data_IF_009380501967
#
_entry.id   IF_009380501967
#
_cell.length_a   1.000
_cell.length_b   1.000
_cell.length_c   1.000
_cell.angle_alpha   90.00
_cell.angle_beta   90.00
_cell.angle_gamma   90.00
#
_symmetry.space_group_name_H-M   'P 1'
#
loop_
_entity.id
_entity.type
_entity.pdbx_description
1 polymer ?
#
# COMPACT_ATOMS: atom_id res chain seq x y z
N UNK A 1 40.17 0.89 34.81
CA UNK A 1 41.71 1.34 35.39
C UNK A 1 42.39 1.44 33.91
N UNK A 2 43.32 2.76 33.43
CA UNK A 2 43.41 4.38 34.55
C UNK A 2 42.88 5.57 33.69
N UNK A 3 42.78 6.71 34.46
CA UNK A 3 42.83 7.79 34.18
C UNK A 3 44.10 8.29 33.63
N UNK A 4 44.01 9.33 32.71
CA UNK A 4 44.45 10.84 32.54
C UNK A 4 43.91 11.59 32.88
N UNK A 5 44.48 12.81 32.86
CA UNK A 5 43.46 14.52 33.17
C UNK A 5 44.78 15.63 33.23
N UNK A 6 43.74 16.76 32.94
CA UNK A 6 44.83 18.59 32.93
C UNK A 6 46.16 17.81 32.35
N UNK A 7 46.39 19.45 31.82
CA UNK A 7 45.94 20.76 31.98
C UNK A 7 46.41 21.87 32.20
N UNK A 8 46.90 22.87 31.18
CA UNK A 8 46.98 23.98 31.70
C UNK A 8 46.95 25.51 30.96
N UNK A 9 46.96 26.74 31.16
CA UNK A 9 46.36 27.66 30.53
C UNK A 9 47.53 29.04 31.58
N UNK A 10 48.32 29.70 30.83
CA UNK A 10 48.24 31.11 31.41
C UNK A 10 47.81 32.00 30.82
N UNK A 11 46.76 33.33 30.62
CA UNK A 11 47.09 34.62 30.96
C UNK A 11 48.20 35.34 30.22
N UNK A 12 47.25 36.96 30.32
CA UNK A 12 46.26 37.42 30.66
C UNK A 12 46.76 39.12 29.98
N UNK A 13 45.03 40.20 30.72
CA UNK A 13 45.20 41.52 30.49
C UNK A 13 44.43 42.38 30.46
N UNK A 14 44.15 43.75 31.00
CA UNK A 14 42.92 43.89 31.31
C UNK A 14 43.09 45.78 30.71
N UNK A 15 42.17 46.87 30.97
CA UNK A 15 41.37 47.04 32.00
C UNK A 15 40.40 48.11 31.64
N UNK A 16 39.21 48.39 32.22
CA UNK A 16 38.26 49.53 32.59
C UNK A 16 37.71 50.52 31.45
N UNK A 17 36.71 51.14 31.55
CA UNK A 17 36.00 52.09 30.67
C UNK A 17 34.93 52.93 30.85
N UNK A 18 33.83 53.30 31.77
CA UNK A 18 32.47 54.12 31.49
C UNK A 18 31.74 54.88 30.67
N UNK A 19 31.05 55.25 31.09
CA UNK A 19 29.05 55.74 30.51
C UNK A 19 29.51 56.61 29.46
N UNK A 20 28.47 57.08 28.62
CA UNK A 20 28.19 58.11 27.82
C UNK A 20 26.78 58.16 27.22
N UNK A 21 26.08 59.35 27.32
CA UNK A 21 24.49 59.32 26.12
C UNK A 21 24.51 60.65 25.45
N UNK A 22 23.62 60.24 24.58
CA UNK A 22 23.13 60.99 23.58
C UNK A 22 21.86 59.96 22.66
N UNK A 23 21.30 60.57 22.27
CA UNK A 23 19.74 61.43 21.71
C UNK A 23 19.03 61.45 20.77
N UNK A 24 17.82 62.05 20.92
CA UNK A 24 16.80 61.08 19.55
C UNK A 24 17.07 62.22 18.21
N UNK A 25 16.70 61.54 17.37
CA UNK A 25 16.51 62.37 16.06
C UNK A 25 15.29 61.24 15.69
N UNK A 26 14.12 61.81 15.82
CA UNK A 26 12.96 61.58 15.30
C UNK A 26 12.30 61.86 13.81
N UNK A 27 12.01 61.24 12.49
CA UNK A 27 11.73 61.50 11.51
C UNK A 27 10.71 60.71 11.08
N UNK A 28 9.58 61.48 10.56
CA UNK A 28 8.27 60.87 10.32
C UNK A 28 8.33 60.05 8.85
N UNK A 29 6.84 59.31 8.95
CA UNK A 29 6.58 58.24 7.74
C UNK A 29 5.20 58.85 7.65
N UNK A 30 5.07 59.31 6.44
CA UNK A 30 3.80 59.42 5.90
C UNK A 30 2.40 58.40 5.61
N UNK A 31 1.14 58.57 6.56
CA UNK A 31 0.41 57.71 6.27
C UNK A 31 -0.48 57.37 4.51
N UNK A 32 -0.33 56.24 4.02
CA UNK A 32 -1.80 57.18 3.24
C UNK A 32 -2.60 55.05 3.13
N UNK A 33 -3.38 54.81 2.83
CA UNK A 33 -4.81 54.17 3.21
C UNK A 33 -4.41 53.24 2.74
N UNK A 34 -5.52 52.49 3.99
CA UNK A 34 -5.70 50.80 3.82
C UNK A 34 -6.34 50.38 2.25
N UNK A 35 -6.47 49.23 1.50
CA UNK A 35 -6.97 48.43 0.43
C UNK A 35 -7.51 47.08 0.87
N UNK A 36 -8.72 46.75 0.77
CA UNK A 36 -9.70 46.19 1.22
C UNK A 36 -9.11 44.61 0.62
N UNK A 37 -9.28 43.67 1.90
CA UNK A 37 -8.51 42.35 0.93
C UNK A 37 -10.21 41.52 1.52
N UNK A 38 -10.59 41.78 -0.22
CA UNK A 38 -11.92 41.14 -0.61
C UNK A 38 -11.10 41.03 -2.12
N UNK A 39 -10.44 39.83 -2.01
CA UNK A 39 -10.14 39.29 -4.25
C UNK A 39 -10.44 37.67 -3.51
N UNK A 40 -11.29 36.55 -4.00
CA UNK A 40 -10.94 35.48 -4.31
C UNK A 40 -10.07 34.88 -5.02
N UNK A 41 -8.59 34.37 -4.51
CA UNK A 41 -7.46 34.19 -5.43
C UNK A 41 -6.84 32.77 -4.41
N UNK A 42 -6.71 33.19 -3.07
CA UNK A 42 -5.99 32.50 -1.59
C UNK A 42 -6.12 31.09 -1.76
N UNK A 43 -7.69 30.53 -2.25
CA UNK A 43 -8.12 29.01 -2.56
C UNK A 43 -7.47 28.18 -3.54
N UNK A 44 -6.67 28.24 -4.07
CA UNK A 44 -6.08 27.24 -5.63
C UNK A 44 -4.22 26.71 -4.74
N UNK A 45 -4.06 27.50 -4.05
CA UNK A 45 -2.66 27.28 -3.14
C UNK A 45 -2.60 26.13 -2.04
N UNK A 46 -4.19 25.53 -1.71
CA UNK A 46 -4.58 24.33 -1.14
C UNK A 46 -4.66 23.11 -1.53
N UNK A 47 -4.79 23.26 -3.41
CA UNK A 47 -5.62 21.75 -4.12
C UNK A 47 -3.55 21.47 -4.60
N UNK A 48 -2.40 21.75 -4.51
CA UNK A 48 -1.14 21.29 -4.59
C UNK A 48 -0.57 20.02 -3.80
N UNK A 49 -1.03 19.29 -4.31
CA UNK A 49 0.25 18.16 -2.88
C UNK A 49 1.71 18.45 -2.72
N UNK A 50 2.17 18.56 -3.43
CA UNK A 50 3.33 18.99 -3.80
C UNK A 50 3.50 19.54 -2.56
N UNK A 51 2.79 20.84 -2.12
CA UNK A 51 2.93 21.09 -0.94
C UNK A 51 3.37 20.94 0.63
N UNK A 52 3.35 19.71 0.15
CA UNK A 52 3.41 18.53 1.75
C UNK A 52 4.89 18.06 1.78
N UNK A 53 5.58 17.85 0.17
CA UNK A 53 6.98 17.57 -0.09
C UNK A 53 7.95 17.84 -0.79
N UNK A 54 8.10 19.27 -0.87
CA UNK A 54 8.81 20.19 -1.17
C UNK A 54 10.01 20.15 -0.34
N UNK A 55 11.50 19.02 -0.50
CA UNK A 55 12.14 19.07 0.32
C UNK A 55 13.55 20.37 -0.64
N UNK A 56 13.53 21.12 -0.45
CA UNK A 56 13.91 22.14 -1.40
C UNK A 56 15.53 22.24 -2.02
N UNK A 57 15.38 22.19 -2.70
CA UNK A 57 17.11 21.97 -3.64
C UNK A 57 17.35 23.39 -2.97
N UNK A 58 18.73 23.80 -3.18
CA UNK A 58 19.02 25.45 -2.79
C UNK A 58 19.50 25.74 -4.02
N UNK A 59 18.23 26.45 -4.50
CA UNK A 59 18.59 28.15 -5.32
C UNK A 59 19.54 28.89 -4.89
N UNK A 60 20.79 29.19 -5.41
CA UNK A 60 21.62 30.46 -5.22
C UNK A 60 21.14 31.57 -6.12
N UNK A 61 20.48 32.21 -5.26
CA UNK A 61 21.09 33.87 -5.54
C UNK A 61 19.88 34.66 -4.23
N UNK A 62 20.85 35.62 -3.64
CA UNK A 62 21.07 36.73 -2.92
C UNK A 62 19.80 36.92 -1.74
N UNK A 63 20.07 37.33 -0.62
CA UNK A 63 19.50 38.20 0.00
C UNK A 63 18.48 38.20 0.99
N UNK A 64 18.91 37.55 2.11
CA UNK A 64 18.32 37.23 3.49
C UNK A 64 17.14 38.59 3.59
N UNK A 65 15.97 38.13 3.54
CA UNK A 65 15.00 38.98 4.73
C UNK A 65 14.42 37.40 5.69
N UNK A 66 14.65 37.57 6.45
CA UNK A 66 14.08 36.42 7.65
C UNK A 66 12.37 37.31 7.85
N UNK A 67 11.65 36.43 7.26
CA UNK A 67 10.30 36.71 7.11
C UNK A 67 10.15 36.05 8.77
N UNK A 68 9.35 36.52 9.56
CA UNK A 68 9.32 36.10 10.50
C UNK A 68 7.33 35.24 10.42
N UNK A 69 7.30 33.89 11.10
CA UNK A 69 6.07 33.51 11.04
C UNK A 69 4.89 34.16 11.16
N UNK A 70 3.85 34.47 11.00
CA UNK A 70 2.08 35.22 10.93
C UNK A 70 2.41 35.12 12.85
N UNK A 71 1.58 35.71 13.63
CA UNK A 71 1.43 35.28 15.15
C UNK A 71 0.33 34.59 15.11
N UNK A 72 0.27 33.30 15.73
CA UNK A 72 -0.85 32.39 15.82
C UNK A 72 -2.13 32.90 16.62
N UNK A 73 -3.39 33.33 15.55
CA UNK A 73 -4.35 34.14 16.60
C UNK A 73 -4.74 33.20 17.46
N UNK A 74 -5.00 34.59 18.29
CA UNK A 74 -5.62 34.87 19.45
C UNK A 74 -6.63 34.10 20.04
N UNK A 75 -6.96 33.10 20.56
CA UNK A 75 -8.48 31.90 20.79
C UNK A 75 -9.65 33.22 21.89
N UNK A 76 -10.34 33.62 20.95
CA UNK A 76 -11.18 34.36 21.01
C UNK A 76 -12.56 33.78 20.99
N UNK A 77 -13.38 33.10 21.71
CA UNK A 77 -14.72 32.22 22.27
C UNK A 77 -14.69 31.04 21.78
N UNK A 78 -15.93 29.87 21.56
CA UNK A 78 -16.05 28.94 21.01
C UNK A 78 -17.51 29.11 20.48
N UNK A 79 -17.29 29.26 19.00
CA UNK A 79 -18.41 28.83 18.44
C UNK A 79 -19.07 27.68 18.45
N UNK A 80 -20.41 27.82 19.54
CA UNK A 80 -21.32 26.72 19.69
C UNK A 80 -21.69 26.76 18.11
N UNK A 81 -21.78 25.88 17.39
CA UNK A 81 -22.33 24.79 16.06
C UNK A 81 -23.60 24.62 16.82
N UNK A 82 -24.94 25.82 16.97
CA UNK A 82 -26.31 25.85 16.85
C UNK A 82 -26.60 24.55 15.97
N UNK A 83 -26.58 23.10 16.29
CA UNK A 83 -27.28 22.08 15.37
C UNK A 83 -28.99 22.75 15.23
N UNK A 84 -29.22 23.16 14.41
CA UNK A 84 -30.74 23.42 13.77
C UNK A 84 -31.28 22.19 13.56
N UNK A 85 -31.83 21.36 14.97
CA UNK A 85 -32.53 19.96 14.79
C UNK A 85 -34.14 20.36 13.89
N UNK A 86 -34.18 20.22 12.64
CA UNK A 86 -35.06 20.39 11.92
C UNK A 86 -36.12 19.38 12.06
N UNK A 87 -37.49 19.68 12.58
CA UNK A 87 -38.24 18.50 13.13
C UNK A 87 -38.97 18.48 12.02
N UNK A 88 -38.07 16.78 11.16
CA UNK A 88 -38.87 16.50 10.00
C UNK A 88 -40.55 15.62 10.56
N UNK A 89 -41.41 16.09 10.20
CA UNK A 89 -42.58 16.35 10.20
C UNK A 89 -43.38 14.86 9.62
N UNK A 90 -43.66 14.04 10.61
CA UNK A 90 -44.17 12.77 10.87
C UNK A 90 -45.05 12.18 9.19
N UNK A 91 -44.37 12.06 9.04
CA UNK A 91 -45.54 11.34 7.84
C UNK A 91 -45.88 9.85 8.50
N UNK A 92 -47.54 9.84 7.53
CA UNK A 92 -48.10 8.52 8.58
C UNK A 92 -48.14 7.20 8.37
N UNK A 93 -47.08 6.43 9.18
CA UNK A 93 -46.41 5.13 9.29
C UNK A 93 -47.39 4.01 8.57
N UNK A 94 -48.89 3.90 8.80
CA UNK A 94 -49.48 3.02 8.42
C UNK A 94 -49.61 2.14 6.88
N UNK A 95 -49.25 3.27 5.77
CA UNK A 95 -49.48 2.50 4.61
C UNK A 95 -48.12 1.89 3.97
N UNK A 96 -46.41 2.03 4.78
CA UNK A 96 -45.64 1.33 4.63
C UNK A 96 -45.57 0.00 5.54
N UNK A 97 -46.85 -0.29 6.14
CA UNK A 97 -46.70 -1.27 7.44
C UNK A 97 -47.94 -2.27 6.14
N UNK A 98 -48.49 -1.72 5.72
CA UNK A 98 -50.27 -2.39 4.85
C UNK A 98 -48.65 -2.94 3.44
N UNK A 99 -48.19 -1.94 2.65
CA UNK A 99 -47.17 -2.46 1.57
C UNK A 99 -46.22 -4.00 2.27
N UNK A 100 -45.88 -3.58 3.62
CA UNK A 100 -44.93 -4.70 3.92
C UNK A 100 -46.07 -6.42 4.63
N UNK A 101 -46.93 -5.82 4.86
CA UNK A 101 -48.14 -6.93 4.99
C UNK A 101 -48.54 -7.20 3.63
N UNK A 102 -48.84 -7.27 3.12
CA UNK A 102 -49.34 -7.36 1.77
C UNK A 102 -48.04 -8.30 0.70
N UNK A 103 -46.73 -7.67 0.85
CA UNK A 103 -45.89 -8.21 0.42
C UNK A 103 -45.53 -9.65 0.98
N UNK A 104 -45.52 -9.50 1.90
CA UNK A 104 -45.24 -10.70 3.03
C UNK A 104 -46.50 -11.83 2.72
N UNK A 105 -47.80 -11.69 2.15
CA UNK A 105 -48.69 -12.89 2.18
C UNK A 105 -48.51 -13.24 0.92
N UNK A 106 -47.85 -12.36 -0.48
CA UNK A 106 -47.73 -12.84 -1.50
C UNK A 106 -46.95 -13.82 -1.72
N UNK A 107 -45.11 -13.46 -0.68
CA UNK A 107 -44.81 -14.48 -0.95
C UNK A 107 -44.69 -15.57 -0.07
N UNK A 108 -45.83 -15.70 1.14
CA UNK A 108 -46.28 -16.63 1.44
C UNK A 108 -46.51 -18.00 0.53
N UNK A 109 -47.83 -17.27 -0.01
CA UNK A 109 -48.48 -17.77 -1.77
C UNK A 109 -47.97 -18.54 -2.43
N UNK A 110 -46.67 -17.72 -2.65
CA UNK A 110 -45.48 -18.48 -3.59
C UNK A 110 -45.24 -19.64 -3.11
N UNK A 111 -44.43 -19.72 -1.96
CA UNK A 111 -43.87 -20.60 -1.68
C UNK A 111 -44.77 -21.94 -1.37
N UNK A 112 -46.30 -21.71 -0.97
CA UNK A 112 -46.94 -22.67 -0.93
C UNK A 112 -46.94 -23.31 -2.30
N UNK A 113 -47.26 -22.27 -3.32
CA UNK A 113 -47.40 -23.12 -4.83
C UNK A 113 -46.35 -24.28 -5.41
N UNK A 114 -45.09 -23.55 -4.71
CA UNK A 114 -43.81 -24.12 -5.64
C UNK A 114 -43.80 -25.32 -4.26
N UNK A 115 -44.04 -25.77 -3.45
CA UNK A 115 -44.04 -26.88 -2.62
C UNK A 115 -45.41 -28.13 -2.74
N UNK A 116 -46.38 -27.35 -3.07
CA UNK A 116 -47.48 -28.37 -3.84
C UNK A 116 -46.75 -28.56 -5.42
N UNK A 117 -46.44 -27.68 -6.38
CA UNK A 117 -45.70 -28.49 -7.48
C UNK A 117 -44.55 -29.55 -7.57
N UNK A 118 -43.88 -28.92 -6.12
CA UNK A 118 -42.60 -30.31 -6.08
C UNK A 118 -43.13 -31.73 -5.45
N UNK A 119 -44.44 -31.29 -4.58
CA UNK A 119 -45.29 -32.51 -4.20
C UNK A 119 -45.89 -33.19 -5.12
N UNK A 120 -46.61 -32.65 -5.93
CA UNK A 120 -47.06 -33.52 -7.16
C UNK A 120 -45.79 -33.58 -8.22
N UNK A 121 -44.46 -33.22 -8.26
CA UNK A 121 -44.34 -34.41 -8.96
C UNK A 121 -43.10 -35.17 -8.37
N UNK A 122 -43.08 -35.14 -7.06
CA UNK A 122 -42.74 -36.73 -6.41
C UNK A 122 -43.67 -38.04 -6.15
N UNK A 123 -44.43 -38.08 -7.01
CA UNK A 123 -45.66 -39.40 -7.56
C UNK A 123 -45.23 -40.11 -8.54
N UNK A 124 -44.33 -39.88 -9.29
CA UNK A 124 -44.05 -40.80 -10.46
C UNK A 124 -42.58 -41.62 -10.24
N UNK A 125 -43.09 -42.95 -10.02
CA UNK A 125 -42.57 -44.17 -9.42
C UNK A 125 -41.48 -44.29 -10.94
N UNK A 126 -40.43 -44.93 -10.96
CA UNK A 126 -39.69 -46.38 -11.15
C UNK A 126 -38.52 -47.19 -10.90
N UNK A 127 -38.72 -48.12 -11.09
CA UNK A 127 -37.80 -48.70 -10.60
C UNK A 127 -36.44 -49.11 -10.46
N UNK A 128 -34.86 -49.42 -9.76
CA UNK A 128 -33.28 -49.28 -10.08
C UNK A 128 -32.91 -49.66 -10.95
N UNK A 129 -31.99 -49.51 -11.66
CA UNK A 129 -30.80 -50.74 -12.46
C UNK A 129 -29.63 -50.35 -12.49
N UNK A 130 -28.81 -51.04 -12.70
CA UNK A 130 -27.39 -50.48 -12.12
C UNK A 130 -26.54 -49.99 -13.73
N UNK A 131 -25.55 -49.24 -13.88
CA UNK A 131 -24.86 -49.04 -14.71
C UNK A 131 -23.54 -48.48 -14.34
N UNK A 132 -22.31 -48.62 -14.85
CA UNK A 132 -21.06 -47.63 -14.56
C UNK A 132 -21.01 -46.66 -15.62
N UNK A 133 -20.43 -45.30 -15.41
CA UNK A 133 -19.36 -45.21 -16.01
C UNK A 133 -19.05 -43.22 -15.81
N UNK A 134 -17.92 -43.09 -15.47
CA UNK A 134 -17.68 -42.05 -15.43
C UNK A 134 -18.26 -40.86 -15.96
N UNK A 135 -18.17 -39.61 -14.95
CA UNK A 135 -19.14 -38.43 -15.61
C UNK A 135 -18.44 -36.99 -14.47
N UNK A 136 -17.98 -36.25 -14.75
CA UNK A 136 -17.53 -34.74 -14.52
C UNK A 136 -17.92 -34.05 -13.49
N UNK A 137 -17.51 -34.00 -12.41
CA UNK A 137 -17.43 -33.04 -10.98
C UNK A 137 -16.65 -31.70 -11.20
N UNK A 138 -16.23 -31.04 -12.67
CA UNK A 138 -15.36 -30.16 -12.61
C UNK A 138 -15.81 -28.93 -12.63
N UNK A 139 -16.67 -27.98 -12.50
CA UNK A 139 -16.96 -26.94 -12.44
C UNK A 139 -17.09 -25.62 -11.22
N UNK A 140 -16.43 -26.31 -10.13
CA UNK A 140 -15.85 -25.32 -9.10
C UNK A 140 -15.17 -24.79 -8.89
N UNK A 141 -13.64 -25.76 -9.19
CA UNK A 141 -12.57 -25.73 -9.40
C UNK A 141 -11.96 -24.09 -10.37
N UNK A 142 -12.40 -24.11 -11.54
CA UNK A 142 -11.85 -23.28 -12.85
C UNK A 142 -11.59 -21.60 -12.65
N UNK A 143 -12.76 -21.17 -11.80
CA UNK A 143 -12.76 -19.70 -11.52
C UNK A 143 -11.05 -19.56 -10.91
N UNK A 144 -11.07 -20.12 -9.35
CA UNK A 144 -9.69 -19.34 -8.49
C UNK A 144 -8.32 -19.63 -9.43
N UNK A 145 -8.35 -20.84 -10.29
CA UNK A 145 -7.24 -21.22 -11.18
C UNK A 145 -7.19 -20.10 -11.93
N UNK A 146 -7.73 -19.26 -12.85
CA UNK A 146 -8.01 -18.47 -13.49
C UNK A 146 -7.60 -16.94 -13.04
N UNK A 147 -7.77 -16.65 -12.24
CA UNK A 147 -7.68 -15.04 -11.21
C UNK A 147 -5.93 -15.28 -10.85
N UNK A 148 -5.28 -16.77 -10.32
CA UNK A 148 -4.07 -16.93 -9.98
C UNK A 148 -3.32 -16.35 -11.11
N UNK A 149 -3.51 -17.54 -12.04
CA UNK A 149 -2.74 -17.14 -13.55
C UNK A 149 -2.32 -15.53 -14.38
N UNK A 150 -3.22 -14.83 -14.10
CA UNK A 150 -3.25 -13.55 -14.26
C UNK A 150 -2.19 -12.37 -13.59
N UNK A 151 -1.72 -13.03 -12.24
CA UNK A 151 -0.92 -12.11 -11.58
C UNK A 151 0.77 -12.57 -11.59
N UNK A 152 0.88 -13.42 -12.15
CA UNK A 152 2.10 -13.58 -12.99
C UNK A 152 2.57 -14.41 -14.16
N UNK A 153 3.52 -13.96 -14.94
CA UNK A 153 3.89 -13.96 -16.09
C UNK A 153 5.21 -14.79 -16.21
N UNK A 154 5.19 -15.56 -16.79
CA UNK A 154 6.39 -16.81 -17.70
C UNK A 154 7.34 -15.42 -18.54
N UNK A 155 8.85 -15.14 -18.63
CA UNK A 155 9.23 -14.91 -19.91
C UNK A 155 8.87 -15.09 -20.80
N UNK A 156 8.81 -16.70 -21.29
CA UNK A 156 7.75 -16.94 -22.74
C UNK A 156 6.66 -16.32 -22.77
N UNK A 157 5.51 -15.75 -21.98
CA UNK A 157 4.08 -15.06 -22.29
C UNK A 157 4.56 -13.46 -22.58
N UNK A 158 5.54 -13.33 -21.34
CA UNK A 158 6.16 -11.50 -21.89
C UNK A 158 6.62 -11.60 -23.32
N UNK A 159 7.38 -12.52 -23.78
CA UNK A 159 8.29 -12.06 -24.90
C UNK A 159 6.47 -12.53 -26.25
N UNK A 160 6.12 -12.92 -25.81
CA UNK A 160 4.68 -13.63 -26.90
C UNK A 160 3.82 -12.52 -26.61
N UNK A 161 3.49 -11.65 -25.92
CA UNK A 161 3.20 -10.20 -25.86
C UNK A 161 3.79 -8.89 -26.79
N UNK A 162 5.10 -9.01 -26.69
CA UNK A 162 6.07 -8.46 -27.15
C UNK A 162 5.92 -8.44 -28.66
N UNK A 163 6.04 -9.58 -29.32
CA UNK A 163 6.16 -10.27 -30.61
C UNK A 163 4.77 -9.83 -31.10
N UNK A 164 4.00 -10.41 -30.23
CA UNK A 164 2.23 -9.78 -30.68
C UNK A 164 2.27 -8.93 -30.99
N UNK A 165 3.28 -7.44 -30.11
CA UNK A 165 2.82 -6.00 -30.18
C UNK A 165 1.49 -5.06 -29.24
N UNK A 166 1.37 -6.52 -28.37
CA UNK A 166 0.13 -6.17 -27.39
C UNK A 166 0.25 -5.36 -26.20
N UNK A 167 -0.72 -4.45 -25.98
CA UNK A 167 -0.32 -2.96 -25.64
C UNK A 167 -0.37 -2.96 -23.83
N UNK A 168 1.11 -2.69 -23.95
CA UNK A 168 1.82 -3.55 -22.78
C UNK A 168 2.75 -2.61 -22.13
N UNK A 169 2.60 -2.05 -20.48
CA UNK A 169 3.21 -1.38 -19.82
C UNK A 169 4.36 -1.94 -18.93
N UNK A 170 5.77 -2.70 -19.27
CA UNK A 170 6.67 -3.30 -19.05
C UNK A 170 7.36 -1.96 -17.87
N UNK A 171 7.45 -2.52 -16.65
CA UNK A 171 8.19 -1.24 -15.51
C UNK A 171 9.29 -2.55 -15.00
N UNK A 172 10.70 -1.57 -15.11
CA UNK A 172 11.66 -2.06 -13.98
C UNK A 172 11.17 -1.14 -12.95
N UNK A 173 10.73 -2.14 -11.46
CA UNK A 173 10.88 -1.30 -10.33
C UNK A 173 12.04 -1.71 -9.48
N UNK A 174 13.02 -0.94 -8.94
CA UNK A 174 13.90 -0.14 -7.68
C UNK A 174 13.43 0.50 -6.84
N UNK A 175 14.13 0.07 -5.62
CA UNK A 175 14.34 0.40 -4.50
C UNK A 175 15.85 1.04 -3.40
N UNK A 176 15.86 1.66 -3.29
CA UNK A 176 17.24 1.53 -2.43
C UNK A 176 17.82 2.71 -2.71
N UNK A 177 19.27 2.99 -3.14
CA UNK A 177 19.87 3.85 -3.83
C UNK A 177 19.59 3.95 -5.30
N UNK A 178 18.76 4.95 -6.03
CA UNK A 178 18.07 5.59 -7.00
C UNK A 178 18.79 5.93 -8.10
N UNK A 179 20.16 6.22 -7.89
CA UNK A 179 21.12 6.52 -8.72
C UNK A 179 22.23 5.32 -8.84
N UNK A 180 22.13 4.02 -8.02
CA UNK A 180 22.86 3.07 -8.53
C UNK A 180 21.34 2.33 -9.58
N UNK A 181 20.14 2.49 -9.14
CA UNK A 181 19.03 1.56 -10.11
C UNK A 181 18.88 2.22 -11.13
N UNK A 182 19.25 3.48 -11.57
CA UNK A 182 19.53 4.24 -12.61
C UNK A 182 20.53 4.18 -13.70
N UNK A 183 21.68 3.57 -13.22
CA UNK A 183 22.86 3.13 -13.66
C UNK A 183 22.65 1.80 -14.53
N UNK A 184 22.51 1.22 -13.36
CA UNK A 184 21.92 -0.66 -13.73
C UNK A 184 20.69 -0.81 -14.95
N UNK A 185 19.76 -0.07 -14.82
CA UNK A 185 18.87 0.21 -15.75
C UNK A 185 18.88 0.91 -17.11
N UNK A 186 20.05 2.29 -17.13
CA UNK A 186 20.59 2.20 -18.35
C UNK A 186 21.86 1.64 -19.00
N UNK A 187 22.49 1.19 -18.24
CA UNK A 187 23.34 -0.25 -18.88
C UNK A 187 22.63 -1.77 -19.60
N UNK A 188 21.70 -2.44 -18.80
CA UNK A 188 21.22 -3.21 -19.39
C UNK A 188 19.77 -3.44 -18.85
N UNK A 189 18.35 -3.32 -19.78
CA UNK A 189 17.05 -3.37 -19.17
C UNK A 189 16.16 -4.30 -20.57
N UNK A 190 14.76 -4.78 -19.59
CA UNK A 190 14.24 -5.38 -20.67
C UNK A 190 13.47 -4.66 -22.08
N UNK A 191 13.89 -4.60 -23.34
CA UNK A 191 13.02 -3.77 -24.12
C UNK A 191 11.67 -3.47 -23.90
N UNK A 192 11.85 -2.16 -24.31
CA UNK A 192 10.55 -1.48 -24.15
C UNK A 192 10.72 -0.90 -22.44
N UNK A 193 10.94 -1.38 -21.96
CA UNK A 193 10.91 -1.36 -20.40
C UNK A 193 10.81 0.21 -19.56
N UNK A 194 10.38 0.39 -19.17
CA UNK A 194 10.52 1.77 -17.82
C UNK A 194 10.62 1.65 -16.60
N UNK A 195 11.82 2.87 -16.24
CA UNK A 195 12.11 2.82 -14.80
C UNK A 195 10.80 3.21 -13.59
N UNK A 196 10.56 2.50 -12.96
CA UNK A 196 10.23 3.07 -11.47
C UNK A 196 10.90 3.16 -10.21
N UNK A 197 10.65 4.03 -9.45
CA UNK A 197 11.03 4.30 -7.93
C UNK A 197 10.05 3.97 -6.76
N UNK A 198 10.98 3.16 -5.84
CA UNK A 198 9.82 3.14 -4.78
C UNK A 198 9.33 4.41 -4.28
N UNK A 199 10.03 5.59 -4.75
CA UNK A 199 9.81 6.99 -4.35
C UNK A 199 9.02 7.39 -4.93
N UNK A 200 8.90 6.87 -6.37
CA UNK A 200 6.89 7.04 -6.78
C UNK A 200 5.88 6.76 -6.66
N UNK A 201 5.92 5.70 -5.57
CA UNK A 201 4.66 4.80 -5.17
C UNK A 201 4.63 4.88 -3.46
N UNK A 202 6.08 5.56 -2.70
CA UNK A 202 6.03 5.46 -1.28
C UNK A 202 6.34 6.60 -0.80
N UNK A 203 6.19 7.89 0.30
CA UNK A 203 6.84 8.32 0.89
C UNK A 203 6.82 7.84 2.52
N UNK A 204 7.91 7.76 3.01
CA UNK A 204 8.10 6.88 4.46
C UNK A 204 7.35 5.47 5.04
N UNK A 205 7.22 4.95 3.92
CA UNK A 205 6.51 3.49 3.56
C UNK A 205 5.10 3.60 3.83
N UNK A 206 4.34 4.91 3.55
CA UNK A 206 3.42 4.73 3.57
C UNK A 206 3.36 5.19 1.81
N UNK A 207 1.74 4.81 1.22
CA UNK A 207 1.55 4.97 -0.31
C UNK A 207 1.66 6.50 -0.45
N UNK A 208 2.09 6.98 -1.59
CA UNK A 208 1.73 7.93 -2.35
C UNK A 208 0.24 8.58 -2.46
N UNK A 209 -0.26 10.17 -2.49
CA UNK A 209 -1.53 10.10 -3.31
C UNK A 209 -2.16 10.08 -4.57
N UNK A 210 -3.58 9.29 -4.42
CA UNK A 210 -3.49 8.28 -5.70
C UNK A 210 -3.19 9.54 -7.03
N UNK A 211 -3.75 11.16 -6.37
CA UNK A 211 -3.60 11.81 -8.12
C UNK A 211 -1.80 12.03 -8.44
N UNK A 212 -0.88 11.91 -7.36
CA UNK A 212 0.62 11.77 -7.29
C UNK A 212 1.11 10.35 -8.08
N UNK A 213 0.63 9.31 -8.42
CA UNK A 213 0.71 8.35 -8.52
C UNK A 213 0.04 8.44 -9.67
N UNK A 214 -1.11 8.83 -10.16
CA UNK A 214 -2.02 9.21 -11.63
C UNK A 214 -1.22 9.77 -12.23
N UNK A 215 -0.26 11.14 -11.89
CA UNK A 215 0.20 11.86 -12.73
C UNK A 215 1.36 11.11 -13.10
N UNK A 216 1.67 10.46 -12.35
CA UNK A 216 3.42 9.66 -12.47
C UNK A 216 3.16 8.10 -13.71
N UNK A 217 2.02 7.94 -13.41
CA UNK A 217 1.43 6.74 -14.18
C UNK A 217 1.70 7.64 -15.93
N UNK A 218 0.80 8.24 -15.59
CA UNK A 218 0.52 9.01 -17.25
C UNK A 218 1.88 9.69 -17.91
N UNK A 219 2.80 10.34 -16.70
CA UNK A 219 3.93 10.60 -17.46
C UNK A 219 4.90 9.30 -17.88
N UNK A 220 4.30 8.37 -17.90
CA UNK A 220 5.31 6.88 -17.91
C UNK A 220 4.63 6.08 -19.01
N UNK A 221 3.18 7.05 -19.57
CA UNK A 221 2.48 6.66 -21.25
C UNK A 221 1.65 5.10 -20.76
N UNK A 222 0.88 5.29 -19.39
CA UNK A 222 0.04 4.29 -18.86
C UNK A 222 -1.12 4.85 -18.86
N UNK A 223 -1.73 3.90 -19.78
CA UNK A 223 -3.43 3.88 -20.06
C UNK A 223 -4.28 2.85 -19.24
N UNK A 224 -5.78 3.31 -19.24
CA UNK A 224 -6.57 2.24 -18.12
C UNK A 224 -6.71 0.97 -18.63
N UNK A 225 -6.50 1.27 -20.00
CA UNK A 225 -6.26 -0.77 -20.91
C UNK A 225 -5.33 -1.35 -20.10
N UNK A 226 -3.84 -0.72 -20.20
CA UNK A 226 -2.59 -1.35 -20.64
C UNK A 226 -2.40 -2.19 -19.16
N UNK A 227 -1.61 -3.64 -20.09
CA UNK A 227 -1.26 -4.42 -19.33
C UNK A 227 0.36 -4.27 -18.05
N UNK A 228 -0.12 -3.72 -17.71
CA UNK A 228 0.69 -3.56 -16.53
C UNK A 228 1.54 -4.73 -16.24
N UNK A 229 3.11 -4.48 -16.71
CA UNK A 229 3.84 -5.73 -16.27
C UNK A 229 5.21 -5.47 -15.26
N UNK A 230 5.49 -5.88 -14.15
CA UNK A 230 6.14 -5.25 -13.23
C UNK A 230 7.43 -6.09 -12.74
N UNK A 231 8.53 -6.02 -12.60
CA UNK A 231 9.88 -6.95 -12.62
C UNK A 231 10.75 -5.91 -11.60
N UNK A 232 11.63 -6.34 -11.06
CA UNK A 232 12.80 -6.28 -10.43
C UNK A 232 14.08 -6.99 -10.43
N UNK A 233 15.52 -6.69 -9.77
CA UNK A 233 16.06 -7.80 -10.29
C UNK A 233 16.36 -8.66 -9.27
N UNK A 234 15.24 -9.83 -9.25
CA UNK A 234 15.25 -11.10 -8.81
C UNK A 234 15.14 -10.75 -6.98
N UNK A 235 14.26 -9.79 -6.61
CA UNK A 235 14.08 -9.37 -5.17
C UNK A 235 12.92 -9.49 -5.11
N UNK A 236 12.04 -9.40 -5.76
CA UNK A 236 10.57 -9.41 -6.19
C UNK A 236 9.87 -8.54 -5.07
N UNK A 237 10.36 -7.98 -4.37
CA UNK A 237 9.38 -7.43 -3.06
C UNK A 237 9.20 -6.09 -3.66
N UNK A 238 10.24 -5.46 -4.66
CA UNK A 238 9.66 -4.04 -4.91
C UNK A 238 8.75 -3.81 -5.80
N UNK A 239 8.66 -4.79 -7.11
CA UNK A 239 7.55 -5.59 -7.89
C UNK A 239 6.15 -5.94 -7.70
N UNK A 240 7.01 -6.10 -5.96
CA UNK A 240 4.88 -6.45 -5.10
C UNK A 240 4.04 -5.45 -4.53
N UNK A 241 5.15 -4.74 -4.40
CA UNK A 241 5.06 -3.49 -3.81
C UNK A 241 4.17 -2.56 -4.83
N UNK A 242 4.77 -2.46 -6.03
CA UNK A 242 4.02 -1.80 -7.16
C UNK A 242 2.99 -2.38 -7.41
N UNK A 243 2.65 -3.53 -7.70
CA UNK A 243 1.87 -4.16 -8.03
C UNK A 243 0.57 -4.21 -7.08
N UNK A 244 0.76 -4.32 -5.68
CA UNK A 244 0.02 -3.53 -4.77
C UNK A 244 -0.89 -2.26 -4.92
N UNK A 245 0.29 -1.35 -5.16
CA UNK A 245 -0.37 0.14 -5.57
C UNK A 245 -0.83 0.13 -6.81
N UNK A 246 -0.79 -0.15 -7.68
CA UNK A 246 -1.54 -0.18 -8.93
C UNK A 246 -2.42 -0.47 -8.37
N UNK A 247 -2.89 -1.92 -7.74
CA UNK A 247 -4.34 -2.74 -7.60
C UNK A 247 -5.13 -1.37 -6.39
N UNK A 248 -4.38 -0.84 -5.51
CA UNK A 248 -5.30 0.01 -4.72
C UNK A 248 -5.64 0.74 -5.16
N UNK A 249 -4.85 1.37 -6.10
CA UNK A 249 -5.56 2.53 -7.59
C UNK A 249 -6.43 1.92 -8.25
N UNK A 250 -6.67 1.01 -8.38
CA UNK A 250 -7.67 0.23 -9.29
C UNK A 250 -7.48 -0.63 -10.22
N UNK A 251 -6.63 -0.54 -10.87
CA UNK A 251 -5.90 -0.72 -11.90
C UNK A 251 -5.25 -3.03 -11.49
N UNK A 252 -6.63 -3.52 -12.03
CA UNK A 252 -6.45 -5.05 -11.50
C UNK A 252 -5.59 -5.57 -12.88
N UNK A 253 -4.97 -5.19 -13.73
CA UNK A 253 -4.19 -5.74 -15.25
C UNK A 253 -3.45 -6.07 -15.25
N UNK A 254 -2.80 -6.17 -13.82
CA UNK A 254 -1.24 -5.98 -13.34
C UNK A 254 -0.73 -7.68 -13.11
N UNK A 255 0.69 -7.59 -13.67
CA UNK A 255 1.56 -8.84 -13.44
C UNK A 255 2.38 -8.89 -13.40
N UNK A 256 3.22 -9.63 -12.23
CA UNK A 256 4.82 -9.73 -11.76
C UNK A 256 4.94 -10.50 -13.05
N UNK A 257 6.78 -10.49 -13.87
CA UNK A 257 7.39 -11.34 -14.42
C UNK A 257 8.10 -12.34 -13.49
N UNK A 258 7.92 -13.64 -13.73
CA UNK A 258 8.45 -14.58 -13.10
C UNK A 258 9.93 -14.52 -12.77
N UNK A 259 10.81 -14.65 -11.78
CA UNK A 259 12.01 -14.28 -11.93
C UNK A 259 12.58 -13.23 -12.22
N UNK A 260 11.71 -12.28 -12.04
CA UNK A 260 12.64 -10.73 -12.92
C UNK A 260 13.48 -10.44 -13.73
N UNK A 261 14.36 -9.74 -13.82
CA UNK A 261 15.47 -9.67 -14.76
C UNK A 261 16.22 -10.80 -14.96
N UNK A 262 16.79 -11.39 -13.68
CA UNK A 262 17.66 -12.54 -13.45
C UNK A 262 16.77 -13.83 -14.53
N UNK A 263 15.53 -13.96 -14.37
CA UNK A 263 14.74 -14.78 -15.15
C UNK A 263 14.93 -14.45 -16.15
N UNK A 264 14.79 -13.35 -16.86
CA UNK A 264 15.19 -12.64 -18.49
C UNK A 264 16.24 -13.00 -18.90
N UNK A 265 17.30 -12.78 -18.26
CA UNK A 265 18.59 -13.18 -18.64
C UNK A 265 19.16 -14.60 -19.00
N UNK A 266 18.28 -15.13 -17.75
CA UNK A 266 18.53 -16.86 -17.86
C UNK A 266 17.71 -17.40 -19.57
N UNK A 267 16.97 -16.61 -20.07
CA UNK A 267 16.63 -17.04 -21.14
C UNK A 267 17.20 -16.45 -22.58
N UNK A 268 17.42 -15.27 -22.18
CA UNK A 268 18.71 -14.75 -23.37
C UNK A 268 19.85 -15.20 -23.39
N UNK A 269 20.22 -15.90 -22.14
CA UNK A 269 21.56 -16.95 -22.72
C UNK A 269 20.98 -18.21 -23.57
N UNK A 270 19.94 -18.72 -24.02
CA UNK A 270 19.19 -19.78 -24.38
C UNK A 270 18.74 -19.01 -25.59
N UNK A 271 18.33 -18.67 -26.04
CA UNK A 271 17.70 -17.58 -27.31
C UNK A 271 17.70 -16.39 -27.41
N UNK A 272 18.62 -15.88 -28.43
CA UNK A 272 18.15 -14.79 -28.84
C UNK A 272 16.88 -13.96 -29.00
N UNK A 273 16.01 -14.46 -28.94
CA UNK A 273 15.07 -13.85 -29.29
C UNK A 273 14.18 -12.74 -28.01
N UNK A 274 14.73 -13.15 -26.74
CA UNK A 274 14.94 -12.34 -25.74
C UNK A 274 15.82 -11.32 -25.73
N UNK A 275 15.59 -10.24 -25.91
CA UNK A 275 16.08 -8.77 -25.92
C UNK A 275 15.92 -7.95 -24.49
N UNK A 276 17.40 -7.06 -24.89
CA UNK A 276 17.55 -6.04 -24.08
C UNK A 276 17.87 -4.79 -24.65
N UNK A 277 18.14 -3.38 -23.76
CA UNK A 277 17.68 -2.24 -24.17
C UNK A 277 19.05 -1.34 -23.33
N UNK A 278 19.42 -0.69 -23.82
CA UNK A 278 20.61 0.09 -23.26
C UNK A 278 20.97 1.71 -23.61
N UNK A 279 21.19 2.52 -22.50
CA UNK A 279 21.08 4.14 -22.97
C UNK A 279 19.73 4.90 -22.99
N UNK A 280 18.70 4.17 -23.19
CA UNK A 280 17.67 5.16 -24.16
C UNK A 280 16.09 4.83 -22.53
N UNK A 281 16.26 6.22 -22.47
CA UNK A 281 14.70 6.26 -21.30
C UNK A 281 13.83 7.22 -22.87
N UNK A 282 13.45 6.56 -23.64
CA UNK A 282 12.43 6.68 -24.26
C UNK A 282 11.14 8.03 -24.13
N UNK A 283 10.98 8.91 -24.62
CA UNK A 283 10.10 9.77 -24.14
C UNK A 283 9.08 9.41 -24.52
N UNK A 284 8.09 9.44 -23.39
CA UNK A 284 6.63 8.90 -23.90
C UNK A 284 5.48 9.99 -23.99
N UNK A 285 4.61 9.21 -25.06
CA UNK A 285 3.33 10.60 -24.69
C UNK A 285 2.93 10.23 -23.40
N UNK A 286 2.03 11.37 -22.82
CA UNK A 286 1.26 10.93 -21.81
C UNK A 286 0.13 10.08 -21.83
N UNK A 287 0.05 9.13 -20.91
CA UNK A 287 -1.13 7.78 -20.87
C UNK A 287 -2.60 8.55 -20.38
N UNK A 288 -3.60 7.98 -20.35
CA UNK A 288 -4.85 8.23 -19.58
C UNK A 288 -5.68 7.57 -18.49
N UNK A 289 -4.75 6.88 -17.93
CA UNK A 289 -4.71 6.09 -16.52
C UNK A 289 -5.81 6.98 -15.07
N UNK A 290 -6.46 6.51 -14.91
CA UNK A 290 -7.43 6.98 -13.92
C UNK A 290 -6.85 6.08 -12.44
N UNK A 291 -6.40 6.80 -11.79
CA UNK A 291 -6.70 6.09 -10.20
C UNK A 291 -7.77 6.03 -9.30
N UNK A 292 -8.20 5.41 -8.87
CA UNK A 292 -9.50 5.02 -8.24
C UNK A 292 -9.10 4.17 -6.45
N UNK A 293 -8.90 5.41 -5.53
CA UNK A 293 -8.81 4.49 -4.46
C UNK A 293 -9.17 2.90 -4.13
N UNK A 294 -9.05 1.87 -3.47
CA UNK A 294 -9.39 0.61 -3.26
C UNK A 294 -9.56 0.00 -1.99
N UNK A 295 -10.63 0.11 -0.73
CA UNK A 295 -10.70 -0.10 0.19
C UNK A 295 -10.43 -1.31 0.51
N UNK A 296 -10.64 -2.23 -0.52
CA UNK A 296 -10.71 -3.95 -0.42
C UNK A 296 -9.34 -4.28 -0.20
N UNK A 297 -8.33 -3.84 -0.34
CA UNK A 297 -7.06 -3.84 -0.59
C UNK A 297 -6.30 -3.26 0.95
N UNK A 298 -6.66 -2.69 1.47
CA UNK A 298 -6.00 -2.36 2.71
C UNK A 298 -7.15 -2.75 4.22
N UNK A 299 -6.57 -2.11 5.26
CA UNK A 299 -6.94 -2.52 6.79
C UNK A 299 -6.98 -1.56 7.13
N UNK A 300 -7.37 -0.86 8.29
CA UNK A 300 -7.09 0.57 9.81
C UNK A 300 -6.22 -0.14 10.77
N UNK A 301 -5.74 0.45 11.46
CA UNK A 301 -5.60 0.40 12.85
C UNK A 301 -6.87 0.31 13.29
N UNK A 302 -8.36 0.83 13.16
CA UNK A 302 -8.88 0.30 14.21
C UNK A 302 -9.86 -0.92 13.92
N UNK A 303 -9.55 -0.82 12.10
CA UNK A 303 -9.89 -2.49 12.12
C UNK A 303 -9.26 -3.32 12.89
N UNK A 304 -8.08 -3.62 13.02
CA UNK A 304 -6.94 -4.52 13.27
C UNK A 304 -7.06 -4.18 15.02
N UNK A 305 -7.80 -3.42 15.62
CA UNK A 305 -7.90 -3.09 16.99
C UNK A 305 -9.01 -4.08 17.40
N UNK A 306 -9.93 -3.91 16.67
CA UNK A 306 -11.69 -4.25 16.71
C UNK A 306 -11.46 -5.91 16.62
N UNK A 307 -10.65 -6.55 15.79
CA UNK A 307 -9.97 -7.78 15.42
C UNK A 307 -9.06 -8.49 16.45
N UNK A 308 -8.90 -7.56 17.63
CA UNK A 308 -8.26 -8.31 19.08
C UNK A 308 -9.38 -8.81 20.01
N UNK A 309 -11.00 -8.71 19.97
CA UNK A 309 -12.19 -9.03 20.29
C UNK A 309 -13.07 -9.70 19.13
N UNK A 310 -12.98 -9.17 18.39
CA UNK A 310 -13.70 -10.10 17.57
C UNK A 310 -12.90 -11.67 16.84
N UNK A 311 -11.91 -11.86 16.49
CA UNK A 311 -11.61 -12.94 15.86
C UNK A 311 -11.90 -12.79 15.16
N UNK A 312 -12.14 -12.20 13.91
CA UNK A 312 -12.90 -12.44 12.82
C UNK A 312 -11.66 -12.77 11.63
N UNK A 313 -10.23 -12.18 11.15
CA UNK A 313 -9.39 -12.25 10.69
C UNK A 313 -7.88 -13.18 11.55
N UNK A 314 -7.34 -13.86 10.35
CA UNK A 314 -6.16 -14.24 10.91
C UNK A 314 -4.83 -13.43 10.64
N UNK A 315 -4.25 -12.67 11.79
CA UNK A 315 -3.33 -12.13 11.72
C UNK A 315 -1.95 -12.34 11.07
N UNK A 316 -1.43 -11.61 10.42
CA UNK A 316 0.29 -12.73 10.10
C UNK A 316 1.20 -11.32 9.85
N UNK A 317 2.45 -11.43 10.50
CA UNK A 317 3.57 -10.63 10.30
C UNK A 317 4.57 -11.27 9.70
N UNK A 318 4.77 -10.60 8.40
CA UNK A 318 6.00 -10.53 7.48
C UNK A 318 7.29 -10.13 7.76
N UNK A 319 7.55 -9.62 8.59
CA UNK A 319 8.44 -9.58 9.46
C UNK A 319 9.36 -10.39 9.37
N UNK A 320 10.91 -10.31 9.84
CA UNK A 320 12.05 -11.25 9.81
C UNK A 320 11.45 -11.76 11.17
N UNK A 321 11.80 -13.15 11.47
CA UNK A 321 11.63 -13.94 12.91
C UNK A 321 12.14 -13.49 13.85
N UNK A 322 13.41 -12.81 14.02
CA UNK A 322 14.36 -12.07 15.15
C UNK A 322 13.39 -10.62 15.57
N UNK A 323 13.27 -10.26 14.84
CA UNK A 323 11.82 -8.82 14.56
C UNK A 323 10.68 -9.48 15.07
N UNK A 324 9.88 -9.95 14.76
CA UNK A 324 8.76 -10.84 15.28
C UNK A 324 9.08 -11.00 16.67
N UNK A 325 10.15 -11.98 16.87
CA UNK A 325 10.38 -12.38 18.31
C UNK A 325 10.72 -11.16 19.60
N UNK A 326 11.52 -9.61 18.81
CA UNK A 326 11.76 -8.75 19.71
C UNK A 326 13.42 -9.15 20.23
N UNK A 327 13.59 -10.12 19.10
CA UNK A 327 15.70 -10.21 19.40
C UNK A 327 16.02 -9.50 18.80
N UNK A 328 15.69 -8.46 17.71
CA UNK A 328 16.57 -7.67 16.87
C UNK A 328 16.80 -6.79 17.53
N UNK A 329 17.80 -5.79 17.40
CA UNK A 329 18.54 -4.19 17.81
C UNK A 329 18.57 -3.18 17.20
N UNK A 330 18.21 -2.33 17.76
CA UNK A 330 17.79 -1.09 17.07
C UNK A 330 16.46 -0.41 17.21
N UNK A 331 15.79 -1.30 17.21
CA UNK A 331 14.26 -1.00 17.09
C UNK A 331 13.48 -1.36 18.10
N UNK A 332 12.38 -1.02 18.77
CA UNK A 332 11.27 -1.36 19.37
C UNK A 332 10.42 -2.63 18.46
N UNK A 333 10.99 -3.82 18.96
CA UNK A 333 10.73 -5.06 17.98
C UNK A 333 9.83 -6.01 18.79
N UNK A 334 9.03 -6.63 18.30
CA UNK A 334 7.68 -7.25 18.10
C UNK A 334 6.89 -7.88 17.59
N UNK A 335 5.12 -8.56 17.68
CA UNK A 335 4.31 -8.58 16.91
C UNK A 335 3.11 -8.10 18.00
N UNK A 336 2.21 -8.15 17.05
CA UNK A 336 0.64 -8.11 17.55
C UNK A 336 -0.27 -9.62 18.06
N UNK A 337 -0.37 -9.19 19.27
CA UNK A 337 -0.85 -10.46 19.38
C UNK A 337 -1.80 -11.04 19.16
N UNK A 338 -1.36 -11.95 19.19
CA UNK A 338 -1.80 -13.51 18.13
C UNK A 338 -2.20 -13.79 16.82
N UNK A 339 -0.96 -12.49 16.31
CA UNK A 339 -0.52 -12.50 14.93
C UNK A 339 0.68 -14.13 14.59
N UNK A 340 0.76 -14.10 13.62
CA UNK A 340 1.46 -15.55 13.52
C UNK A 340 2.61 -15.07 12.11
N UNK A 341 3.70 -15.43 12.53
CA UNK A 341 4.78 -14.91 12.10
C UNK A 341 5.05 -15.97 9.91
N UNK A 342 5.42 -15.04 9.41
CA UNK A 342 5.30 -15.38 8.09
C UNK A 342 5.96 -14.58 7.41
N UNK A 343 7.80 -14.94 7.00
CA UNK A 343 8.44 -14.13 6.46
C UNK A 343 8.41 -14.42 5.39
N UNK A 344 9.31 -13.29 4.23
CA UNK A 344 8.88 -13.57 2.89
C UNK A 344 9.88 -14.66 2.11
N UNK A 345 10.30 -15.21 3.19
CA UNK A 345 11.58 -16.87 2.57
C UNK A 345 10.41 -17.59 2.44
N UNK A 346 9.70 -17.75 3.09
CA UNK A 346 8.61 -18.85 3.35
C UNK A 346 7.99 -19.08 1.74
N UNK A 347 7.78 -17.84 1.19
CA UNK A 347 6.99 -17.67 -0.20
C UNK A 347 7.91 -17.29 -1.06
N UNK A 348 9.04 -17.24 -1.34
CA UNK A 348 10.22 -16.72 -2.21
C UNK A 348 11.12 -17.27 -1.63
N UNK A 349 12.24 -17.89 -2.98
CA UNK A 349 13.59 -18.54 -2.65
C UNK A 349 14.35 -17.72 -3.43
N UNK A 350 15.00 -16.65 -2.66
CA UNK A 350 16.21 -15.83 -3.47
C UNK A 350 17.44 -16.90 -3.78
N UNK A 351 17.67 -18.09 -3.16
CA UNK A 351 18.88 -18.79 -3.83
C UNK A 351 18.68 -19.28 -5.03
N UNK A 352 17.30 -19.44 -5.76
CA UNK A 352 17.27 -20.00 -6.57
C UNK A 352 16.03 -19.04 -7.50
N UNK A 353 16.12 -17.57 -7.12
CA UNK A 353 15.41 -16.81 -7.73
C UNK A 353 13.44 -16.97 -8.34
N UNK A 354 13.00 -17.88 -7.33
CA UNK A 354 11.93 -18.71 -7.57
C UNK A 354 10.63 -18.39 -6.72
N UNK A 355 9.33 -18.21 -6.68
CA UNK A 355 8.53 -18.32 -6.23
C UNK A 355 8.21 -20.02 -5.62
N UNK A 356 7.88 -19.89 -4.38
CA UNK A 356 7.15 -21.22 -3.85
C UNK A 356 6.10 -21.98 -4.69
N UNK A 357 5.93 -22.90 -4.92
CA UNK A 357 4.78 -23.36 -6.20
C UNK A 357 3.87 -23.62 -5.12
N UNK A 358 2.66 -23.81 -5.77
CA UNK A 358 0.98 -23.75 -5.19
C UNK A 358 0.99 -25.07 -3.67
N UNK A 359 1.72 -25.82 -4.11
CA UNK A 359 1.91 -27.03 -2.82
C UNK A 359 2.57 -26.38 -1.32
N UNK A 360 3.71 -26.12 -2.14
CA UNK A 360 4.72 -25.56 -0.84
C UNK A 360 3.92 -24.38 -0.43
N UNK A 361 3.37 -23.52 -0.85
CA UNK A 361 2.97 -22.17 -0.03
C UNK A 361 1.38 -22.51 1.05
N UNK A 362 0.63 -23.82 0.10
CA UNK A 362 -0.36 -24.31 0.95
C UNK A 362 -0.18 -24.77 2.23
N UNK A 363 1.40 -25.54 2.39
CA UNK A 363 1.55 -26.43 2.75
C UNK A 363 2.05 -25.20 4.14
N UNK A 364 2.49 -24.36 3.64
CA UNK A 364 3.29 -23.45 4.49
C UNK A 364 2.18 -22.42 5.14
N UNK A 365 1.29 -21.55 4.65
CA UNK A 365 -0.11 -21.13 5.18
C UNK A 365 -0.40 -22.54 6.01
N UNK A 366 -0.82 -23.68 5.94
CA UNK A 366 -1.68 -24.28 6.64
C UNK A 366 -0.87 -24.84 8.05
N UNK A 367 0.57 -25.01 7.83
CA UNK A 367 2.21 -25.33 9.10
C UNK A 367 1.39 -24.33 9.82
N UNK A 368 1.63 -22.44 9.40
CA UNK A 368 1.05 -21.11 9.96
C UNK A 368 -0.71 -21.04 10.72
N UNK A 369 -1.34 -22.38 10.38
CA UNK A 369 -2.97 -22.70 10.81
C UNK A 369 -3.60 -21.24 10.47
N UNK A 370 -3.37 -20.86 8.80
CA UNK A 370 -4.37 -20.21 8.30
C UNK A 370 -5.67 -20.48 8.12
N UNK A 371 -6.74 -20.13 8.43
CA UNK A 371 -7.66 -20.98 7.59
C UNK A 371 -8.29 -20.16 6.06
N UNK A 372 -7.83 -20.94 5.44
CA UNK A 372 -9.00 -20.54 3.71
C UNK A 372 -10.01 -19.64 3.57
N UNK A 373 -11.09 -20.03 5.07
CA UNK A 373 -12.09 -19.27 4.94
C UNK A 373 -12.27 -17.60 5.56
N UNK A 374 -10.85 -17.84 7.05
CA UNK A 374 -11.00 -16.77 6.85
C UNK A 374 -10.02 -15.61 6.19
N UNK A 375 -10.71 -14.18 6.04
CA UNK A 375 -10.09 -13.45 5.54
C UNK A 375 -8.18 -13.17 6.32
N UNK A 376 -7.36 -12.24 5.64
CA UNK A 376 -5.87 -12.39 6.49
C UNK A 376 -5.51 -10.62 6.43
N UNK A 377 -5.03 -10.41 7.43
CA UNK A 377 -4.35 -9.38 7.84
C UNK A 377 -2.98 -9.77 7.31
N UNK A 378 -2.41 -8.62 6.91
CA UNK A 378 -0.80 -9.08 6.70
C UNK A 378 -0.25 -7.41 7.12
N UNK A 379 0.70 -7.71 7.39
CA UNK A 379 1.58 -6.33 8.19
C UNK A 379 3.18 -6.70 7.90
N UNK A 380 3.78 -5.81 8.20
CA UNK A 380 5.05 -5.36 8.33
C UNK A 380 5.49 -3.90 9.20
N UNK A 381 7.26 -3.49 8.99
CA UNK A 381 7.15 -2.33 9.40
C UNK A 381 6.29 -0.94 8.30
N UNK A 382 6.94 -1.60 6.93
CA UNK A 382 6.80 -0.42 5.61
C UNK A 382 5.77 -1.26 4.35
N UNK A 383 5.15 -1.75 4.78
CA UNK A 383 4.12 -2.58 3.53
C UNK A 383 5.19 -3.83 2.70
N UNK A 384 6.38 -3.26 2.45
CA UNK A 384 6.99 -3.75 1.38
C UNK A 384 7.02 -5.58 1.47
N UNK A 385 7.35 -5.55 2.75
CA UNK A 385 7.32 -7.70 2.98
C UNK A 385 5.97 -8.30 3.07
N UNK A 386 5.31 -7.19 3.37
CA UNK A 386 3.83 -7.48 3.43
C UNK A 386 3.05 -7.33 2.31
N UNK A 387 3.57 -6.59 1.33
CA UNK A 387 2.66 -6.73 -0.01
C UNK A 387 3.32 -8.34 -1.14
N UNK A 388 4.30 -8.86 -0.69
CA UNK A 388 5.23 -9.68 -0.96
C UNK A 388 4.37 -10.88 -0.31
N UNK A 389 4.27 -11.44 0.71
CA UNK A 389 2.91 -11.81 1.41
C UNK A 389 1.97 -12.38 0.91
N UNK A 390 1.45 -11.16 0.73
CA UNK A 390 0.06 -10.63 -0.18
C UNK A 390 0.09 -10.86 -1.03
N UNK A 391 0.70 -10.97 -1.99
CA UNK A 391 0.57 -11.49 -3.02
C UNK A 391 0.58 -12.89 -2.83
N UNK A 392 1.43 -13.16 -2.29
CA UNK A 392 1.48 -15.45 -2.42
C UNK A 392 0.09 -15.99 -1.56
N UNK A 393 -0.26 -15.30 -0.74
CA UNK A 393 -1.75 -15.35 0.29
C UNK A 393 -2.56 -15.11 -1.14
N UNK A 394 -2.65 -13.63 -1.79
CA UNK A 394 -3.96 -13.75 -3.17
C UNK A 394 -3.44 -14.57 -4.25
N UNK A 395 -2.37 -15.02 -4.20
CA UNK A 395 -2.06 -15.78 -5.65
C UNK A 395 -2.36 -17.68 -5.39
N UNK A 396 -2.59 -17.67 -3.69
CA UNK A 396 -2.64 -19.29 -3.29
C UNK A 396 -4.55 -19.34 -2.81
N UNK A 397 -5.36 -18.24 -3.43
CA UNK A 397 -6.83 -18.16 -3.13
C UNK A 397 -6.84 -17.79 -1.69
N UNK A 398 -5.99 -16.92 -0.61
CA UNK A 398 -6.73 -16.58 0.03
C UNK A 398 -7.14 -14.86 0.40
N UNK A 399 -8.19 -14.36 0.71
CA UNK A 399 -8.53 -12.87 0.67
C UNK A 399 -7.52 -12.38 1.41
N UNK A 400 -6.96 -11.23 1.08
CA UNK A 400 -5.77 -11.08 2.19
C UNK A 400 -6.13 -9.20 2.21
N UNK A 401 -5.66 -8.42 3.11
CA UNK A 401 -5.50 -7.14 3.33
C UNK A 401 -4.57 -6.48 3.70
N UNK A 402 -3.50 -5.46 3.60
CA UNK A 402 -2.64 -5.11 4.17
C UNK A 402 -2.90 -3.53 5.02
N UNK A 403 -2.18 -4.03 6.10
CA UNK A 403 -2.44 -2.88 7.11
C UNK A 403 -1.05 -2.27 7.32
N UNK A 404 -0.92 -1.24 6.45
CA UNK A 404 0.04 -0.16 6.27
C UNK A 404 0.45 0.61 6.81
N UNK A 405 0.22 0.68 7.96
CA UNK A 405 0.91 1.41 9.26
C UNK A 405 1.73 0.75 10.17
N UNK A 406 0.90 -0.66 9.93
CA UNK A 406 1.60 -2.06 10.27
C UNK A 406 2.30 -1.62 12.15
N UNK A 407 3.62 -2.59 12.11
CA UNK A 407 4.09 -2.59 13.18
C UNK A 407 4.67 -0.74 14.18
N UNK A 408 5.05 0.01 13.07
CA UNK A 408 5.19 1.38 13.89
C UNK A 408 4.22 2.08 14.56
N UNK A 409 3.01 2.07 13.76
CA UNK A 409 1.75 2.59 13.73
C UNK A 409 1.27 1.61 15.02
N UNK A 410 0.44 0.47 15.14
CA UNK A 410 0.61 -0.48 16.52
C UNK A 410 1.17 0.29 17.82
N UNK A 411 2.64 -0.43 17.58
CA UNK A 411 3.73 -0.09 18.56
C UNK A 411 2.89 1.35 19.33
N UNK A 412 2.33 2.68 19.21
CA UNK A 412 2.54 3.83 18.95
C UNK A 412 1.15 4.20 19.63
N UNK A 413 0.09 3.04 18.88
CA UNK A 413 -1.60 3.68 19.31
C UNK A 413 -2.08 2.67 20.10
N UNK A 414 -1.14 1.49 20.08
CA UNK A 414 -2.20 0.05 20.88
C UNK A 414 -2.07 -0.15 22.28
N UNK A 415 -2.56 -0.25 23.10
CA UNK A 415 -2.88 -0.63 24.45
C UNK A 415 -1.50 -1.66 24.63
N UNK A 416 -0.69 -1.94 25.55
CA UNK A 416 0.65 -2.77 25.51
C UNK A 416 0.05 -4.06 26.20
N UNK A 417 -1.20 -4.40 26.27
CA UNK A 417 -1.59 -5.64 26.66
C UNK A 417 -1.94 -6.33 25.31
N UNK A 418 -2.12 -5.91 24.29
CA UNK A 418 -2.22 -5.76 22.68
C UNK A 418 -0.73 -6.14 22.09
N UNK A 419 0.17 -6.19 22.79
CA UNK A 419 1.81 -5.82 22.26
C UNK A 419 2.70 -7.07 22.65
N UNK A 420 3.05 -7.87 21.68
CA UNK A 420 4.37 -9.25 22.43
C UNK A 420 5.23 -8.58 21.96
N UNK A 421 6.60 -7.92 23.22
CA UNK A 421 7.34 -7.40 23.00
C UNK A 421 8.57 -8.38 23.40
N UNK A 422 9.94 -8.73 22.62
CA UNK A 422 10.83 -9.22 23.24
C UNK A 422 11.30 -9.42 24.59
N UNK A 423 12.35 -10.19 24.70
CA UNK A 423 12.84 -10.02 26.48
C UNK A 423 13.82 -9.23 26.53
N UNK A 424 14.33 -8.40 25.91
CA UNK A 424 15.34 -7.07 25.99
C UNK A 424 14.52 -6.51 26.31
N UNK A 425 13.36 -6.00 27.09
CA UNK A 425 13.05 -4.84 27.81
C UNK A 425 12.87 -5.14 29.38
N UNK A 426 12.39 -6.40 29.93
CA UNK A 426 12.69 -6.59 31.39
C UNK A 426 14.04 -6.93 31.78
N UNK A 427 15.00 -6.65 30.98
CA UNK A 427 16.73 -6.49 31.56
C UNK A 427 17.15 -5.03 32.09
N UNK A 428 16.63 -4.01 31.39
CA UNK A 428 16.64 -2.93 32.25
C UNK A 428 15.90 -2.52 33.11
N UNK A 429 16.25 -2.33 34.45
CA UNK A 429 16.00 -2.80 35.85
C UNK A 429 17.37 -1.70 36.60
#
# INVERSE_FOLDING_TARGET
MHKWTIGVVPQGGHTTGSKGSSESKEKSITFRPEKDYNTIDDQKDYEDPDYFYDVGTPSKTSNDRIISPPPVPTSSRPTHIAIHNTTKTATPRWRVILLGVGLFVACFLLVITLFAFFMLQSQGSYSPFDLKSNGDSSKHSQSGNRKSRDMEITPNHLLTLLITKRKVCLFEVTGGNESEGRDLFLRDHIETARLMFHSNLSHAGVPVHPLQFQRFARSQGVDDDCHVILYDRGQMIWSTYAMWIFRLFGHNRVSLLSGGYTGWKNQQERSTQYRTEQNEIARRRLGDFHSSWNDSLIITYDDVFENAEIDEYDIVDAQAKEEYLGLASGALFGHIKGARNIPVEVVYDWGTSQWRDQPQMQAAFSSSALSPKRSVIVYCSTSLRSSMVWWALTRSGYSARIYFGGWPEWVVRAPDDLKILGDSIHNTN
#
